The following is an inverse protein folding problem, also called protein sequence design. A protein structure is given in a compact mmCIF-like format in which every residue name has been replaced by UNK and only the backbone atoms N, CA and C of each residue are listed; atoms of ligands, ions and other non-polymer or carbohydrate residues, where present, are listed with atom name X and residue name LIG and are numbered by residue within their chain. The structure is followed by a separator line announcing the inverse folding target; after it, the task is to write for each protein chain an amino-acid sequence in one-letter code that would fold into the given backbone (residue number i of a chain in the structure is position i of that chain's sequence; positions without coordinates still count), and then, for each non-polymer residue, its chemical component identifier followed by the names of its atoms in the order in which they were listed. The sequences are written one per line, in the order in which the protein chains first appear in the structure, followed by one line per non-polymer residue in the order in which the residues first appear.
data_IF_136615226544
#
_entry.id   IF_136615226544
#
_cell.length_a   1.000
_cell.length_b   1.000
_cell.length_c   1.000
_cell.angle_alpha   90.00
_cell.angle_beta   90.00
_cell.angle_gamma   90.00
#
_symmetry.space_group_name_H-M   'P 1'
#
loop_
_entity.id
_entity.type
_entity.pdbx_description
1 polymer ?
#
# COMPACT_ATOMS: atom_id res chain seq x y z
N UNK A 1 -0.35 16.86 49.00
CA UNK A 1 0.48 17.78 47.87
C UNK A 1 0.86 16.97 46.55
N UNK A 2 0.01 16.82 45.54
CA UNK A 2 0.57 15.79 44.75
C UNK A 2 1.18 17.04 43.57
N UNK A 3 2.77 16.57 43.62
CA UNK A 3 3.21 17.47 42.47
C UNK A 3 3.16 16.34 41.34
N UNK A 4 2.26 17.15 40.93
CA UNK A 4 2.25 17.29 38.91
C UNK A 4 3.53 17.24 37.99
N UNK A 5 3.77 16.42 37.90
CA UNK A 5 5.21 16.46 37.16
C UNK A 5 4.87 16.65 35.66
N UNK A 6 5.47 17.84 35.49
CA UNK A 6 5.17 18.51 34.20
C UNK A 6 6.23 17.91 32.88
N UNK A 7 7.34 17.45 33.44
CA UNK A 7 8.26 16.94 32.71
C UNK A 7 7.72 15.56 32.09
N UNK A 8 7.02 14.80 32.65
CA UNK A 8 6.10 13.89 32.17
C UNK A 8 4.98 14.33 31.34
N UNK A 9 4.30 15.24 31.64
CA UNK A 9 2.71 15.35 30.94
C UNK A 9 3.68 16.04 29.82
N UNK A 10 4.69 16.43 29.77
CA UNK A 10 4.95 17.39 28.29
C UNK A 10 5.26 15.95 27.09
N UNK A 11 6.27 15.28 28.04
CA UNK A 11 6.54 13.95 27.09
C UNK A 11 5.37 12.80 26.60
N UNK A 12 4.21 12.92 27.83
CA UNK A 12 3.20 12.06 27.15
C UNK A 12 2.08 12.99 26.39
N UNK A 13 2.38 14.38 26.30
CA UNK A 13 1.36 14.96 25.56
C UNK A 13 1.75 14.59 24.13
N UNK A 14 3.33 14.79 23.77
CA UNK A 14 4.15 14.81 22.28
C UNK A 14 3.82 13.24 21.87
N UNK A 15 4.12 11.80 22.38
CA UNK A 15 3.43 10.66 22.46
C UNK A 15 2.31 10.53 21.89
N UNK A 16 1.24 11.70 22.68
CA UNK A 16 -0.50 11.27 22.61
C UNK A 16 -0.50 12.21 21.55
N UNK A 17 -0.07 13.00 20.99
CA UNK A 17 -0.07 14.07 19.74
C UNK A 17 0.33 12.81 18.44
N UNK A 18 1.90 12.20 18.96
CA UNK A 18 1.85 11.40 17.69
C UNK A 18 1.35 10.56 17.42
N UNK A 19 0.57 9.68 18.22
CA UNK A 19 -0.18 8.55 18.13
C UNK A 19 -1.53 9.21 17.56
N UNK A 20 -1.85 10.24 17.53
CA UNK A 20 -2.97 10.95 16.96
C UNK A 20 -2.99 11.23 15.74
N UNK A 21 -1.86 11.74 15.16
CA UNK A 21 -1.44 11.83 13.87
C UNK A 21 -1.30 10.88 13.13
N UNK A 22 -0.55 9.65 13.65
CA UNK A 22 -0.69 8.05 12.81
C UNK A 22 -2.41 7.73 12.88
N UNK A 23 -3.16 8.18 14.02
CA UNK A 23 -4.42 7.71 13.79
C UNK A 23 -5.12 7.88 12.74
N UNK A 24 -5.26 9.26 12.84
CA UNK A 24 -5.51 10.50 11.66
C UNK A 24 -5.15 9.87 10.34
N UNK A 25 -3.86 9.96 10.20
CA UNK A 25 -3.04 9.75 8.57
C UNK A 25 -3.66 7.87 8.35
N UNK A 26 -3.67 6.81 9.18
CA UNK A 26 -4.55 5.42 8.65
C UNK A 26 -5.86 5.41 8.35
N UNK A 27 -6.85 6.47 9.31
CA UNK A 27 -8.36 6.71 8.85
C UNK A 27 -7.88 7.58 7.06
N UNK A 28 -7.28 8.70 7.41
CA UNK A 28 -7.24 8.99 6.29
C UNK A 28 -6.69 8.15 4.85
N UNK A 29 -6.26 7.22 4.84
CA UNK A 29 -5.36 5.89 4.31
C UNK A 29 -7.10 5.08 3.74
N UNK A 30 -7.36 4.84 4.87
CA UNK A 30 -8.95 3.73 4.63
C UNK A 30 -9.72 4.66 4.12
N UNK A 31 -10.11 5.56 4.47
CA UNK A 31 -11.27 6.73 3.34
C UNK A 31 -10.65 6.87 2.26
N UNK A 32 -9.87 7.34 1.86
CA UNK A 32 -9.39 7.80 0.59
C UNK A 32 -8.74 6.25 -0.30
N UNK A 33 -8.47 5.50 0.59
CA UNK A 33 -8.06 4.11 0.01
C UNK A 33 -8.82 3.35 -0.91
N UNK A 34 -10.17 3.34 -0.95
CA UNK A 34 -11.08 3.05 -1.80
C UNK A 34 -10.84 4.09 -3.01
N UNK A 35 -10.88 5.41 -2.51
CA UNK A 35 -10.88 6.44 -3.86
C UNK A 35 -9.31 6.57 -4.61
N UNK A 36 -8.61 6.39 -4.07
CA UNK A 36 -6.95 6.15 -4.58
C UNK A 36 -6.64 4.54 -5.40
N UNK A 37 -7.51 3.83 -4.78
CA UNK A 37 -7.33 2.33 -5.32
C UNK A 37 -8.46 2.33 -6.54
N UNK A 38 -9.41 3.38 -6.61
CA UNK A 38 -10.07 3.39 -7.93
C UNK A 38 -9.26 4.28 -8.93
N UNK A 39 -8.84 5.56 -8.56
CA UNK A 39 -8.26 6.66 -8.73
C UNK A 39 -6.35 6.37 -9.22
N UNK A 40 -5.86 5.29 -8.50
CA UNK A 40 -4.39 4.66 -8.42
C UNK A 40 -3.88 3.88 -9.89
N UNK A 41 -5.35 3.82 -10.84
CA UNK A 41 -5.25 3.17 -11.95
C UNK A 41 -4.99 4.34 -12.99
N UNK A 42 -5.36 5.23 -12.41
CA UNK A 42 -5.84 6.39 -13.96
C UNK A 42 -4.19 7.71 -13.62
N UNK A 43 -4.03 8.02 -12.15
CA UNK A 43 -2.77 8.63 -12.10
C UNK A 43 -1.94 8.44 -10.73
N UNK A 44 -0.95 7.86 -11.50
CA UNK A 44 0.44 7.67 -10.73
C UNK A 44 1.38 8.26 -9.57
N UNK A 45 0.94 9.99 -9.85
CA UNK A 45 1.58 10.70 -9.01
C UNK A 45 1.12 10.65 -7.45
N UNK A 46 -0.69 10.15 -7.73
CA UNK A 46 -1.58 9.84 -6.34
C UNK A 46 -0.85 8.46 -5.77
N UNK A 47 -0.37 7.96 -6.64
CA UNK A 47 0.11 6.64 -6.11
C UNK A 47 1.38 6.77 -5.24
N UNK A 48 1.61 7.32 -5.85
CA UNK A 48 3.16 7.94 -5.08
C UNK A 48 3.56 8.99 -4.07
N UNK A 49 2.11 9.93 -3.77
CA UNK A 49 2.18 10.43 -2.70
C UNK A 49 1.56 9.93 -1.46
N UNK A 50 0.88 9.10 -1.90
CA UNK A 50 0.16 7.99 -0.71
C UNK A 50 1.54 7.06 -0.44
N UNK A 51 2.56 6.92 -1.16
CA UNK A 51 3.65 6.10 -0.73
C UNK A 51 4.32 6.53 0.19
N UNK A 52 4.32 7.87 -0.41
CA UNK A 52 5.61 9.15 0.58
C UNK A 52 5.17 9.39 2.34
N UNK A 53 3.52 9.52 2.08
CA UNK A 53 2.83 9.43 3.50
C UNK A 53 3.02 8.25 4.16
N UNK A 54 2.78 7.09 3.15
CA UNK A 54 2.76 5.49 4.19
C UNK A 54 3.95 5.45 4.79
N UNK A 55 5.51 5.68 4.60
CA UNK A 55 6.50 5.97 4.17
C UNK A 55 7.08 6.98 5.69
N UNK A 56 6.11 7.70 5.86
CA UNK A 56 6.49 8.64 7.39
C UNK A 56 5.81 8.20 8.26
N UNK A 57 4.52 7.72 7.70
CA UNK A 57 3.71 7.10 9.35
C UNK A 57 4.46 5.85 9.43
N UNK A 58 5.20 4.78 8.55
CA UNK A 58 6.01 4.20 9.06
C UNK A 58 7.19 4.54 10.19
N UNK A 59 7.87 5.36 9.99
CA UNK A 59 9.27 6.19 10.61
C UNK A 59 8.49 6.43 12.09
N UNK A 60 7.20 6.81 11.94
CA UNK A 60 6.04 7.74 13.73
C UNK A 60 6.00 6.11 14.12
N UNK A 61 5.48 5.09 13.33
CA UNK A 61 5.11 3.81 14.14
C UNK A 61 6.37 3.28 14.86
N UNK A 62 7.47 3.11 13.95
CA UNK A 62 8.53 2.59 14.37
C UNK A 62 8.79 3.36 15.36
N UNK A 63 8.76 4.34 15.97
CA UNK A 63 9.22 5.76 17.36
C UNK A 63 7.88 5.10 18.03
N UNK A 64 6.76 4.62 17.78
CA UNK A 64 5.69 4.09 18.84
C UNK A 64 6.00 2.65 19.35
N UNK A 65 6.80 2.35 18.54
CA UNK A 65 6.94 0.48 18.77
C UNK A 65 5.85 0.08 18.40
N UNK A 66 4.47 0.31 17.52
CA UNK A 66 3.69 -0.41 17.49
C UNK A 66 3.93 -1.60 16.06
N UNK A 67 3.82 -2.60 16.53
CA UNK A 67 4.26 -3.81 15.39
C UNK A 67 2.83 -3.59 14.26
N UNK A 68 1.62 -3.61 14.91
CA UNK A 68 0.75 -3.65 14.06
C UNK A 68 0.49 -2.70 13.01
N UNK A 69 0.44 -1.57 13.80
CA UNK A 69 0.84 -0.03 12.67
C UNK A 69 1.93 -0.18 11.85
N UNK A 70 3.00 -0.42 11.97
CA UNK A 70 4.14 -0.81 11.03
C UNK A 70 3.70 -1.67 10.33
N UNK A 71 3.07 -3.27 10.50
CA UNK A 71 2.48 -3.62 9.30
C UNK A 71 1.91 -3.14 8.41
N UNK A 72 0.62 -2.43 9.02
CA UNK A 72 -0.30 -1.83 7.90
C UNK A 72 0.14 -0.28 7.31
N UNK A 73 1.09 0.25 7.66
CA UNK A 73 2.18 1.17 6.62
C UNK A 73 2.26 0.11 5.48
N UNK A 74 3.28 -0.59 6.33
CA UNK A 74 3.95 -1.59 4.68
C UNK A 74 3.33 -1.87 3.85
N UNK A 75 1.78 -2.50 4.10
CA UNK A 75 0.68 -2.96 3.16
C UNK A 75 0.14 -1.61 2.05
N UNK A 76 -0.05 -0.69 2.92
CA UNK A 76 -0.17 0.48 2.51
C UNK A 76 0.66 1.15 1.66
N UNK A 77 2.29 0.83 1.44
CA UNK A 77 3.48 1.11 0.71
C UNK A 77 3.44 0.16 -0.36
N UNK A 78 3.10 -1.08 0.02
CA UNK A 78 3.01 -2.20 -0.96
C UNK A 78 1.73 -1.88 -2.19
N UNK A 79 0.92 -1.48 -1.44
CA UNK A 79 -0.33 -1.17 -2.53
C UNK A 79 -0.29 0.31 -3.35
N UNK A 80 0.62 1.21 -2.60
CA UNK A 80 1.49 2.24 -3.77
C UNK A 80 2.05 1.64 -4.89
N UNK A 81 3.26 0.53 -4.53
CA UNK A 81 4.20 -0.07 -5.42
C UNK A 81 3.13 -0.74 -6.57
N UNK A 82 2.32 -1.64 -5.95
CA UNK A 82 1.29 -1.77 -7.01
C UNK A 82 0.98 -1.12 -8.56
N UNK A 83 -0.03 -0.12 -7.85
CA UNK A 83 -0.13 1.18 -8.81
C UNK A 83 0.80 1.31 -9.51
N UNK A 84 1.97 1.81 -9.21
CA UNK A 84 3.26 2.18 -9.76
C UNK A 84 3.96 1.15 -11.06
N UNK A 85 3.47 0.01 -10.85
CA UNK A 85 3.96 -1.23 -11.93
C UNK A 85 4.89 -1.90 -11.06
N UNK A 86 5.60 -2.18 -9.96
CA UNK A 86 6.32 -2.96 -9.25
C UNK A 86 5.98 -3.84 -8.65
N UNK A 87 5.13 -4.73 -9.35
CA UNK A 87 4.41 -6.17 -8.97
C UNK A 87 5.42 -7.10 -8.36
N UNK A 88 6.43 -7.08 -8.62
CA UNK A 88 7.78 -7.95 -8.26
C UNK A 88 7.76 -7.32 -6.57
N UNK A 89 8.29 -6.16 -6.56
CA UNK A 89 8.60 -5.75 -4.68
C UNK A 89 6.77 -5.91 -3.73
N UNK A 90 5.79 -5.86 -4.98
CA UNK A 90 4.31 -6.26 -3.89
C UNK A 90 4.39 -7.49 -3.41
N UNK A 91 4.84 -8.42 -4.47
CA UNK A 91 4.40 -9.63 -4.31
C UNK A 91 5.52 -9.93 -3.14
N UNK A 92 6.54 -10.09 -3.32
CA UNK A 92 7.34 -10.41 -2.10
C UNK A 92 7.14 -9.50 -0.63
N UNK A 93 6.69 -8.18 -0.55
CA UNK A 93 6.61 -7.47 0.48
C UNK A 93 5.01 -8.24 1.55
N UNK A 94 3.90 -8.44 -0.08
CA UNK A 94 2.61 -9.19 0.91
C UNK A 94 2.51 -10.36 1.09
N UNK A 95 3.47 -10.88 1.13
CA UNK A 95 4.06 -12.39 1.06
C UNK A 95 4.52 -12.37 2.63
N UNK A 96 5.45 -11.74 2.80
CA UNK A 96 6.26 -11.54 4.07
C UNK A 96 5.19 -10.89 5.43
N UNK A 97 4.06 -9.90 4.84
CA UNK A 97 3.28 -9.49 6.02
C UNK A 97 2.36 -10.20 6.09
N UNK A 98 2.05 -11.42 4.73
CA UNK A 98 0.84 -12.40 5.16
C UNK A 98 1.26 -13.66 6.07
N UNK A 99 2.37 -13.69 5.67
CA UNK A 99 3.01 -14.90 6.84
C UNK A 99 3.32 -14.31 8.43
N UNK A 100 3.47 -12.91 8.91
CA UNK A 100 3.23 -12.56 9.90
C UNK A 100 2.17 -11.92 10.18
N UNK A 101 0.92 -11.89 9.72
CA UNK A 101 -0.41 -11.59 9.62
C UNK A 101 -0.85 -13.28 10.59
N UNK A 102 -0.30 -14.22 10.19
CA UNK A 102 -0.77 -15.20 10.65
C UNK A 102 -0.35 -15.69 11.63
N UNK A 103 0.82 -15.19 12.39
CA UNK A 103 1.68 -15.48 13.37
C UNK A 103 1.08 -15.30 15.07
N UNK A 104 1.27 -15.52 16.01
CA UNK A 104 1.17 -15.48 17.27
C UNK A 104 0.94 -13.84 17.31
N UNK A 105 1.81 -13.03 16.95
CA UNK A 105 1.87 -11.30 17.22
C UNK A 105 0.87 -11.01 16.02
N UNK A 106 0.74 -11.30 14.86
CA UNK A 106 0.10 -10.61 13.64
C UNK A 106 -1.62 -11.15 13.42
N UNK A 107 -2.16 -12.31 14.68
CA UNK A 107 -3.10 -12.83 14.54
C UNK A 107 -4.10 -11.94 15.40
N UNK A 108 -3.73 -10.95 16.29
CA UNK A 108 -3.96 -9.80 16.96
C UNK A 108 -5.25 -9.28 16.67
N UNK A 109 -4.91 -8.50 14.91
CA UNK A 109 -5.49 -8.23 14.27
C UNK A 109 -5.97 -8.70 13.22
N UNK A 110 -7.03 -9.48 12.47
CA UNK A 110 -7.43 -9.92 11.64
C UNK A 110 -7.48 -9.04 10.81
N UNK A 111 -7.72 -7.51 10.57
CA UNK A 111 -8.01 -6.74 9.47
C UNK A 111 -6.70 -7.21 8.95
N UNK A 112 -5.40 -7.24 9.33
CA UNK A 112 -3.93 -7.46 8.64
C UNK A 112 -4.49 -8.40 7.83
N UNK A 113 -4.75 -9.49 7.83
CA UNK A 113 -4.59 -10.72 7.02
C UNK A 113 -5.36 -10.25 5.58
N UNK A 114 -6.94 -9.53 6.01
CA UNK A 114 -7.72 -9.39 5.09
C UNK A 114 -7.27 -8.33 4.07
N UNK A 115 -5.90 -7.23 4.63
CA UNK A 115 -5.55 -6.03 3.87
C UNK A 115 -4.51 -6.62 3.29
N UNK A 116 -3.80 -7.65 3.37
CA UNK A 116 -2.99 -7.81 2.92
C UNK A 116 -3.66 -9.22 1.47
N UNK A 117 -4.86 -9.84 1.86
CA UNK A 117 -5.58 -10.39 0.67
C UNK A 117 -6.72 -9.72 -0.26
N UNK A 118 -6.21 -8.39 0.18
CA UNK A 118 -7.22 -7.32 -0.90
C UNK A 118 -5.78 -6.99 -2.08
N UNK A 119 -4.70 -6.78 -1.33
CA UNK A 119 -3.63 -6.40 -1.77
C UNK A 119 -3.29 -7.25 -2.88
N UNK A 120 -3.36 -8.41 -2.33
CA UNK A 120 -2.66 -9.97 -3.34
C UNK A 120 -3.37 -10.15 -4.49
N UNK A 121 -5.38 -9.94 -4.44
CA UNK A 121 -6.34 -10.11 -5.16
C UNK A 121 -6.01 -9.64 -6.22
N UNK A 122 -5.69 -7.86 -6.04
CA UNK A 122 -5.61 -6.71 -6.45
C UNK A 122 -4.23 -6.79 -8.37
N UNK A 123 -3.03 -7.81 -7.41
CA UNK A 123 -2.11 -7.96 -7.64
C UNK A 123 -2.26 -8.78 -9.01
N UNK A 124 -3.19 -9.98 -8.78
CA UNK A 124 -3.35 -11.36 -9.26
C UNK A 124 -4.22 -10.31 -10.43
N UNK A 125 -5.62 -9.64 -10.31
CA UNK A 125 -5.97 -8.90 -11.35
C UNK A 125 -5.14 -8.23 -12.18
N UNK A 126 -4.22 -7.53 -12.14
CA UNK A 126 -3.89 -6.47 -13.05
C UNK A 126 -2.79 -7.34 -14.11
N UNK A 127 -1.99 -8.82 -13.17
CA UNK A 127 -0.92 -9.11 -13.67
C UNK A 127 -1.87 -10.12 -15.12
N UNK A 128 -3.49 -10.62 -14.56
CA UNK A 128 -4.13 -11.26 -15.33
C UNK A 128 -4.82 -10.35 -16.74
N UNK A 129 -4.74 -9.14 -16.29
CA UNK A 129 -4.83 -7.75 -17.49
C UNK A 129 -3.69 -8.07 -18.63
N UNK A 130 -3.03 -7.78 -17.75
CA UNK A 130 -1.64 -7.45 -18.22
C UNK A 130 -0.94 -8.37 -19.39
N UNK A 131 -1.70 -10.13 -19.16
CA UNK A 131 -1.52 -11.00 -19.89
C UNK A 131 -2.52 -10.68 -21.16
N UNK A 132 -3.69 -10.55 -21.01
CA UNK A 132 -4.81 -10.71 -21.85
C UNK A 132 -4.22 -9.36 -22.86
N UNK A 133 -4.09 -8.02 -22.48
CA UNK A 133 -3.27 -7.33 -23.45
C UNK A 133 -1.89 -7.32 -24.39
N UNK A 134 -1.58 -8.16 -23.71
CA UNK A 134 0.03 -8.84 -24.72
C UNK A 134 -0.56 -9.69 -25.37
N UNK A 135 -1.57 -10.94 -25.47
CA UNK A 135 -2.04 -11.92 -26.50
C UNK A 135 -2.78 -11.01 -27.42
N UNK A 136 -3.61 -9.75 -26.95
CA UNK A 136 -4.25 -9.09 -28.31
C UNK A 136 -3.25 -8.56 -29.02
N UNK A 137 -1.89 -7.93 -28.24
CA UNK A 137 -0.68 -7.11 -29.51
C UNK A 137 -0.40 -8.04 -29.88
N UNK A 138 -0.38 -9.62 -30.03
CA UNK A 138 0.94 -10.19 -30.66
C UNK A 138 0.01 -11.01 -32.29
N UNK A 139 -1.00 -10.53 -32.28
CA UNK A 139 -2.24 -10.86 -33.70
C UNK A 139 -2.17 -9.53 -34.32
N UNK A 140 -1.42 -8.69 -34.41
CA UNK A 140 -1.25 -7.06 -35.30
C UNK A 140 -0.17 -7.09 -36.33
N UNK A 141 0.36 -7.76 -36.04
CA UNK A 141 2.07 -8.07 -37.06
C UNK A 141 2.07 -8.31 -38.50
N UNK A 142 1.25 -9.33 -38.98
CA UNK A 142 1.49 -9.83 -40.25
C UNK A 142 0.80 -9.27 -41.36
N UNK A 143 0.09 -8.14 -41.28
CA UNK A 143 -1.13 -7.80 -42.65
C UNK A 143 -0.64 -6.40 -43.09
N UNK A 144 0.48 -5.97 -43.21
CA UNK A 144 0.80 -4.54 -43.78
C UNK A 144 2.17 -4.63 -45.09
N UNK A 145 2.56 -6.01 -45.47
CA UNK A 145 3.85 -5.29 -46.43
C UNK A 145 3.09 -6.34 -47.87
N UNK A 146 2.04 -6.20 -48.24
CA UNK A 146 1.73 -6.81 -49.68
C UNK A 146 0.27 -6.04 -50.12
N UNK A 147 0.58 -4.47 -50.05
CA UNK A 147 -0.28 -3.84 -51.71
C UNK A 147 -0.01 -2.29 -51.60
N UNK A 148 0.93 -1.85 -52.60
CA UNK A 148 0.57 -1.20 -53.23
C UNK A 148 2.37 -0.58 -53.92
N UNK A 149 2.35 -0.91 -55.12
CA UNK A 149 3.20 -0.42 -56.34
C UNK A 149 1.96 -1.15 -57.60
N UNK A 150 1.46 -0.16 -57.67
CA UNK A 150 0.79 -0.24 -59.29
C UNK A 150 0.58 1.43 -59.75
N UNK A 151 0.88 2.09 -60.37
CA UNK A 151 0.30 3.37 -61.07
C UNK A 151 1.42 4.11 -60.27
#
# INVERSE_FOLDING_TARGET
MQVLDLSWNKRLQILVNERCELENAMAWLSTLGGAFSALGDTYIDCAEKAGLISIKQFQLALRIGDLLTICRCKIYLAMSLLQRGYYRKTKNMVRELYNFSIGPEGSKDFRLKNMCIAVWNRLKYVLSENRKCKSSSSGKMTFLTYSRNIY
#
